data_IF_991552298921
#
_entry.id   IF_991552298921
#
_cell.length_a   1.000
_cell.length_b   1.000
_cell.length_c   1.000
_cell.angle_alpha   90.00
_cell.angle_beta   90.00
_cell.angle_gamma   90.00
#
_symmetry.space_group_name_H-M   'P 1'
#
loop_
_entity.id
_entity.type
_entity.pdbx_description
1 polymer ?
#
# COMPACT_ATOMS: atom_id res chain seq x y z
N UNK A 1 26.10 -63.36 16.44
CA UNK A 1 26.80 -62.77 16.95
C UNK A 1 26.01 -61.48 17.24
N UNK A 2 25.58 -60.95 18.31
CA UNK A 2 24.49 -59.86 18.58
C UNK A 2 25.63 -58.16 18.66
N UNK A 3 25.58 -57.52 17.73
CA UNK A 3 26.46 -56.47 18.24
C UNK A 3 25.36 -55.23 18.25
N UNK A 4 25.14 -54.93 19.37
CA UNK A 4 24.26 -53.59 20.13
C UNK A 4 25.09 -52.40 19.66
N UNK A 5 24.08 -51.58 18.14
CA UNK A 5 24.36 -50.47 18.36
C UNK A 5 23.10 -49.85 18.81
N UNK A 6 23.81 -49.18 19.86
CA UNK A 6 23.18 -47.99 20.75
C UNK A 6 24.52 -47.12 20.98
N UNK A 7 24.48 -46.24 20.65
CA UNK A 7 24.05 -44.74 21.36
C UNK A 7 25.53 -43.49 21.24
N UNK A 8 25.10 -43.23 20.04
CA UNK A 8 25.71 -41.74 19.70
C UNK A 8 25.11 -40.44 19.99
N UNK A 9 23.73 -40.67 20.44
CA UNK A 9 22.74 -39.78 20.46
C UNK A 9 22.45 -39.31 22.06
N UNK A 10 23.19 -40.48 23.03
CA UNK A 10 23.08 -40.23 24.13
C UNK A 10 24.62 -39.27 24.86
N UNK A 11 25.70 -39.25 24.21
CA UNK A 11 26.69 -38.18 24.07
C UNK A 11 25.92 -36.97 23.66
N UNK A 12 25.84 -36.66 22.86
CA UNK A 12 25.15 -35.34 22.41
C UNK A 12 24.25 -34.96 24.05
N UNK A 13 23.20 -35.75 23.58
CA UNK A 13 22.64 -35.17 25.13
C UNK A 13 22.85 -35.24 26.15
N UNK A 14 23.79 -35.86 26.58
CA UNK A 14 24.57 -35.52 27.56
C UNK A 14 25.42 -34.79 28.06
N UNK A 15 25.65 -33.87 26.77
CA UNK A 15 26.17 -32.44 26.67
C UNK A 15 25.72 -31.22 26.51
N UNK A 16 24.21 -31.56 25.93
CA UNK A 16 23.32 -30.50 25.51
C UNK A 16 22.18 -30.50 27.03
N UNK A 17 22.82 -31.81 27.87
CA UNK A 17 21.58 -31.20 29.33
C UNK A 17 22.18 -31.00 30.48
N UNK A 18 23.11 -29.70 30.02
CA UNK A 18 23.33 -28.62 30.79
C UNK A 18 22.30 -27.74 31.27
N UNK A 19 21.47 -27.72 32.27
CA UNK A 19 20.69 -26.15 32.64
C UNK A 19 20.71 -24.90 31.93
N UNK A 20 22.62 -24.66 31.35
CA UNK A 20 22.51 -23.63 31.11
C UNK A 20 22.48 -23.93 29.58
N UNK A 21 22.58 -24.35 28.52
CA UNK A 21 22.41 -24.69 27.42
C UNK A 21 21.43 -24.88 26.70
N UNK A 22 20.17 -25.48 27.70
CA UNK A 22 18.69 -25.58 27.63
C UNK A 22 18.14 -23.93 27.68
N UNK A 23 18.08 -23.15 28.89
CA UNK A 23 18.60 -21.83 28.57
C UNK A 23 18.95 -20.88 27.87
N UNK A 24 20.13 -21.17 27.32
CA UNK A 24 20.49 -20.33 25.91
C UNK A 24 20.05 -20.78 24.93
N UNK A 25 19.46 -21.93 24.81
CA UNK A 25 19.11 -22.40 23.34
C UNK A 25 17.58 -21.61 23.60
N UNK A 26 16.67 -21.46 24.70
CA UNK A 26 15.36 -20.78 25.00
C UNK A 26 15.60 -19.40 24.73
N UNK A 27 16.63 -19.05 25.34
CA UNK A 27 17.14 -17.57 25.10
C UNK A 27 17.10 -17.14 23.28
N UNK A 28 17.99 -17.65 22.73
CA UNK A 28 18.41 -17.69 21.25
C UNK A 28 16.91 -17.64 20.26
N UNK A 29 16.40 -18.44 21.06
CA UNK A 29 15.10 -19.14 20.01
C UNK A 29 14.08 -17.77 20.62
N UNK A 30 14.01 -17.40 21.69
CA UNK A 30 12.93 -16.02 21.87
C UNK A 30 13.76 -14.75 21.59
N UNK A 31 15.14 -14.66 21.05
CA UNK A 31 15.33 -13.52 20.74
C UNK A 31 15.89 -14.17 19.01
N UNK A 32 15.42 -14.46 18.55
CA UNK A 32 15.05 -15.38 16.83
C UNK A 32 13.75 -14.94 16.67
N UNK A 33 12.39 -15.20 17.57
CA UNK A 33 11.40 -14.84 17.27
C UNK A 33 10.85 -13.65 17.65
N UNK A 34 11.23 -13.16 18.88
CA UNK A 34 10.88 -12.07 18.91
C UNK A 34 11.54 -10.78 18.57
N UNK A 35 12.59 -11.20 18.64
CA UNK A 35 13.62 -9.95 18.35
C UNK A 35 12.70 -9.19 16.99
N UNK A 36 12.98 -8.03 16.63
CA UNK A 36 12.41 -7.30 15.59
C UNK A 36 12.33 -7.59 14.12
N UNK A 37 12.67 -9.24 13.61
CA UNK A 37 12.54 -9.37 12.58
C UNK A 37 10.49 -9.72 12.26
N UNK A 38 9.73 -8.96 12.18
CA UNK A 38 8.90 -9.17 12.24
C UNK A 38 8.77 -9.48 10.12
N UNK A 39 8.88 -10.27 10.12
CA UNK A 39 8.48 -10.83 8.45
C UNK A 39 7.31 -9.57 7.67
N UNK A 40 6.41 -10.01 8.84
CA UNK A 40 5.34 -9.24 8.97
C UNK A 40 5.50 -7.59 8.88
N UNK A 41 6.15 -7.15 9.28
CA UNK A 41 6.35 -5.66 9.32
C UNK A 41 7.07 -5.27 8.03
N UNK A 42 7.96 -6.34 7.62
CA UNK A 42 8.67 -5.95 6.29
C UNK A 42 7.49 -6.26 5.03
N UNK A 43 6.70 -7.02 5.10
CA UNK A 43 5.39 -6.99 4.14
C UNK A 43 4.38 -6.14 4.02
N UNK A 44 4.28 -5.55 5.39
CA UNK A 44 3.19 -4.44 5.84
C UNK A 44 3.88 -3.32 4.65
N UNK A 45 5.33 -3.02 5.41
CA UNK A 45 5.99 -1.74 4.30
C UNK A 45 6.05 -1.73 3.14
N UNK A 46 6.58 -3.12 2.22
CA UNK A 46 6.12 -3.55 0.88
C UNK A 46 4.79 -2.75 0.30
N UNK A 47 3.92 -3.22 1.55
CA UNK A 47 2.49 -3.21 0.76
C UNK A 47 2.31 -1.82 0.67
N UNK A 48 2.48 -0.72 1.62
CA UNK A 48 2.25 0.90 2.10
C UNK A 48 3.11 1.10 0.35
N UNK A 49 4.48 0.88 0.61
CA UNK A 49 5.12 1.20 -0.50
C UNK A 49 4.34 1.51 -1.91
N UNK A 50 3.91 0.14 -2.15
CA UNK A 50 2.87 -0.18 -3.51
C UNK A 50 2.05 1.11 -3.58
N UNK A 51 1.22 0.80 -2.41
CA UNK A 51 0.30 1.69 -2.46
C UNK A 51 0.24 3.50 -3.02
N UNK A 52 1.29 3.95 -1.78
CA UNK A 52 1.94 5.16 -2.19
C UNK A 52 2.50 5.16 -3.40
N UNK A 53 3.05 4.37 -4.37
CA UNK A 53 3.06 4.83 -5.65
C UNK A 53 1.90 4.57 -6.27
N UNK A 54 0.92 3.74 -6.53
CA UNK A 54 0.07 3.90 -7.07
C UNK A 54 -0.61 5.33 -6.60
N UNK A 55 -1.21 5.58 -5.51
CA UNK A 55 -1.49 6.91 -5.27
C UNK A 55 -0.92 7.90 -6.02
N UNK A 56 0.27 7.74 -6.10
CA UNK A 56 1.26 8.79 -6.59
C UNK A 56 1.06 8.88 -8.39
N UNK A 57 0.93 7.85 -9.22
CA UNK A 57 0.69 7.40 -10.56
C UNK A 57 -0.53 8.22 -10.79
N UNK A 58 -1.53 8.06 -9.62
CA UNK A 58 -2.73 8.63 -10.21
C UNK A 58 -3.12 9.84 -10.24
N UNK A 59 -2.55 10.19 -9.16
CA UNK A 59 -2.48 11.81 -9.07
C UNK A 59 -1.66 12.52 -10.08
N UNK A 60 -0.71 12.37 -10.24
CA UNK A 60 -0.10 12.71 -11.80
C UNK A 60 -0.73 12.11 -12.74
N UNK A 61 -1.25 11.45 -12.87
CA UNK A 61 -2.51 11.25 -14.19
C UNK A 61 -3.27 12.41 -14.12
N UNK A 62 -4.25 12.45 -12.44
CA UNK A 62 -4.83 13.49 -12.93
C UNK A 62 -4.76 14.96 -12.56
N UNK A 63 -3.46 15.32 -12.42
CA UNK A 63 -2.56 16.70 -13.08
C UNK A 63 -2.79 16.95 -13.92
N UNK A 64 -2.22 15.57 -14.87
CA UNK A 64 -2.26 16.27 -16.21
C UNK A 64 -3.44 16.55 -16.96
N UNK A 65 -4.41 15.07 -16.61
CA UNK A 65 -5.66 15.59 -17.43
C UNK A 65 -6.28 17.08 -16.91
N UNK A 66 -6.45 17.46 -15.55
CA UNK A 66 -6.99 18.68 -14.88
C UNK A 66 -6.09 19.98 -15.88
N UNK A 67 -4.61 19.36 -15.82
CA UNK A 67 -4.13 20.58 -16.94
C UNK A 67 -4.37 20.95 -17.91
N UNK A 68 -4.62 19.90 -18.88
CA UNK A 68 -5.39 19.79 -19.96
C UNK A 68 -6.75 20.37 -20.12
N UNK A 69 -7.50 20.08 -18.90
CA UNK A 69 -8.89 20.72 -19.31
C UNK A 69 -8.99 22.13 -18.94
N UNK A 70 -7.79 22.65 -18.28
CA UNK A 70 -7.93 23.79 -17.48
C UNK A 70 -7.29 24.38 -18.92
N UNK A 71 -6.43 24.07 -19.60
CA UNK A 71 -5.86 24.47 -20.82
C UNK A 71 -6.86 24.87 -22.13
N UNK A 72 -7.67 23.92 -22.03
CA UNK A 72 -8.80 23.58 -23.45
C UNK A 72 -10.17 24.84 -22.51
N UNK A 73 -10.19 24.98 -21.45
CA UNK A 73 -10.66 26.48 -20.78
C UNK A 73 -10.59 27.71 -20.95
N UNK A 74 -9.20 27.54 -20.81
CA UNK A 74 -8.54 29.38 -20.61
C UNK A 74 -8.02 29.40 -22.05
N UNK A 75 -8.10 28.86 -23.04
CA UNK A 75 -7.75 28.82 -24.66
C UNK A 75 -8.77 29.45 -25.41
N UNK A 76 -10.04 29.37 -24.99
CA UNK A 76 -11.06 30.14 -25.80
C UNK A 76 -12.05 30.33 -24.63
N UNK A 77 -12.61 31.90 -25.19
CA UNK A 77 -13.56 32.36 -24.40
C UNK A 77 -14.84 31.46 -24.18
N UNK A 78 -15.11 31.11 -25.53
CA UNK A 78 -16.30 30.43 -25.90
C UNK A 78 -16.90 28.68 -25.20
N UNK A 79 -15.81 28.47 -24.75
CA UNK A 79 -15.00 27.07 -24.58
C UNK A 79 -15.55 26.65 -23.08
N UNK A 80 -15.04 28.67 -22.35
CA UNK A 80 -15.17 28.48 -21.56
C UNK A 80 -16.48 28.96 -20.86
N UNK A 81 -17.32 30.09 -21.78
CA UNK A 81 -19.07 29.74 -21.64
C UNK A 81 -19.50 28.76 -21.80
N UNK A 82 -19.09 28.06 -22.26
CA UNK A 82 -19.61 26.52 -22.37
C UNK A 82 -20.01 25.50 -21.19
N UNK A 83 -18.62 25.46 -20.62
CA UNK A 83 -18.42 25.00 -19.87
C UNK A 83 -19.37 25.59 -18.16
N UNK A 84 -18.78 27.22 -18.20
CA UNK A 84 -19.73 27.64 -17.30
C UNK A 84 -21.52 27.16 -17.13
N UNK A 85 -22.06 27.44 -18.19
CA UNK A 85 -23.73 26.73 -18.85
C UNK A 85 -23.92 25.30 -18.65
N UNK A 86 -23.51 23.98 -19.06
CA UNK A 86 -23.30 22.69 -18.99
C UNK A 86 -22.98 22.21 -17.50
N UNK A 87 -21.62 23.10 -16.75
CA UNK A 87 -21.16 21.77 -15.08
C UNK A 87 -22.07 23.56 -14.87
N UNK A 88 -21.80 24.06 -14.35
CA UNK A 88 -22.48 25.41 -13.55
C UNK A 88 -23.76 26.05 -13.50
N UNK A 89 -24.32 25.68 -15.02
CA UNK A 89 -25.97 26.43 -15.07
C UNK A 89 -25.11 27.76 -14.88
N UNK A 90 -24.79 28.30 -15.37
CA UNK A 90 -24.34 29.91 -15.20
C UNK A 90 -24.95 30.28 -16.12
N UNK A 91 -25.70 31.54 -16.09
CA UNK A 91 -26.07 32.51 -17.11
C UNK A 91 -25.90 34.25 -16.69
N UNK A 92 -25.92 34.47 -17.92
CA UNK A 92 -26.04 36.29 -17.46
C UNK A 92 -27.29 37.10 -16.93
N UNK A 93 -27.50 38.09 -16.66
CA UNK A 93 -28.02 39.11 -15.95
C UNK A 93 -29.37 39.24 -16.40
N UNK A 94 -29.09 39.62 -17.73
CA UNK A 94 -30.33 39.80 -18.90
C UNK A 94 -30.71 38.94 -20.10
N UNK A 95 -30.47 37.19 -19.33
CA UNK A 95 -30.85 36.17 -19.90
C UNK A 95 -31.98 35.51 -19.29
N UNK A 96 -32.93 34.38 -19.73
CA UNK A 96 -33.47 33.84 -19.44
C UNK A 96 -33.56 32.23 -19.90
N UNK A 97 -33.53 31.14 -18.93
CA UNK A 97 -32.89 30.23 -19.27
C UNK A 97 -34.42 29.02 -19.78
N UNK A 98 -34.93 27.93 -20.36
CA UNK A 98 -35.97 27.90 -20.51
C UNK A 98 -35.42 26.00 -20.45
N UNK A 99 -36.37 25.41 -19.79
CA UNK A 99 -35.81 24.03 -19.49
C UNK A 99 -36.88 23.07 -20.73
N UNK A 100 -36.91 22.61 -21.42
CA UNK A 100 -37.47 21.92 -22.51
C UNK A 100 -37.61 20.57 -22.05
N UNK A 101 -38.90 19.81 -21.02
CA UNK A 101 -38.64 18.35 -20.55
C UNK A 101 -40.22 17.92 -21.70
N UNK A 102 -38.93 16.78 -22.79
CA UNK A 102 -40.09 16.12 -23.71
C UNK A 102 -41.16 15.39 -22.72
N UNK A 103 -42.39 15.13 -22.63
CA UNK A 103 -43.46 14.47 -22.56
C UNK A 103 -43.88 13.18 -23.36
#
# INVERSE_FOLDING_TARGET
MQGEKKQPIRYFFQRFANKYTFVTLVFVIWIVLFDKYSFIDKIQLQSKILKLENEKRYYKKKIEEDNRKKEELLSNRDNLEKFAREQYLMKNENEDIFIVIKK
#
